data_IF_456778891612
#
_entry.id   IF_456778891612
#
_cell.length_a   1.000
_cell.length_b   1.000
_cell.length_c   1.000
_cell.angle_alpha   90.00
_cell.angle_beta   90.00
_cell.angle_gamma   90.00
#
_symmetry.space_group_name_H-M   'P 1'
#
loop_
_entity.id
_entity.type
_entity.pdbx_description
1 polymer ?
#
# COMPACT_ATOMS: atom_id res chain seq x y z
N UNK A 1 24.98 9.78 2.09
CA UNK A 1 22.95 9.45 2.50
C UNK A 1 22.59 8.63 2.61
N UNK A 2 21.73 8.47 3.56
CA UNK A 2 21.01 7.63 3.81
C UNK A 2 19.74 7.03 2.78
N UNK A 3 19.80 6.18 2.27
CA UNK A 3 19.07 5.55 1.27
C UNK A 3 17.70 5.72 1.97
N UNK A 4 16.44 6.33 1.72
CA UNK A 4 14.95 5.56 2.10
C UNK A 4 14.60 4.81 1.90
N UNK A 5 14.27 3.57 2.93
CA UNK A 5 13.82 2.48 2.13
C UNK A 5 12.56 2.41 1.86
N UNK A 6 11.37 3.21 1.71
CA UNK A 6 10.30 3.46 1.33
C UNK A 6 10.59 3.14 -0.26
N UNK A 7 11.60 4.36 -0.86
CA UNK A 7 11.27 4.35 -2.38
C UNK A 7 11.53 2.66 -3.07
N UNK A 8 12.07 1.69 -2.13
CA UNK A 8 12.05 0.40 -2.79
C UNK A 8 10.70 -0.41 -3.34
N UNK A 9 9.86 0.44 -2.27
CA UNK A 9 8.37 0.03 -2.80
C UNK A 9 7.88 0.75 -4.10
N UNK A 10 8.70 1.25 -4.69
CA UNK A 10 8.32 1.63 -6.33
C UNK A 10 8.88 0.05 -6.92
N UNK A 11 9.91 -0.56 -6.73
CA UNK A 11 10.24 -1.54 -7.95
C UNK A 11 8.78 -2.47 -7.88
N UNK A 12 7.57 -2.24 -7.08
CA UNK A 12 6.46 -3.04 -7.67
C UNK A 12 5.93 -2.56 -8.49
N UNK A 13 6.40 -1.44 -9.45
CA UNK A 13 5.69 -0.85 -10.69
C UNK A 13 6.83 -1.73 -11.77
N UNK A 14 7.36 -2.43 -11.53
CA UNK A 14 7.98 -3.66 -12.77
C UNK A 14 7.05 -4.53 -12.78
N UNK A 15 6.17 -5.15 -11.86
CA UNK A 15 4.74 -5.87 -11.80
C UNK A 15 3.95 -5.24 -12.99
N UNK A 16 3.78 -3.84 -12.48
CA UNK A 16 3.09 -3.12 -13.54
C UNK A 16 3.53 -3.14 -15.31
N UNK A 17 4.53 -3.11 -15.12
CA UNK A 17 4.90 -3.22 -16.92
C UNK A 17 4.98 -4.59 -16.91
N UNK A 18 5.24 -5.35 -16.74
CA UNK A 18 4.96 -7.14 -17.07
C UNK A 18 3.15 -7.14 -17.24
N UNK A 19 2.90 -6.73 -16.16
CA UNK A 19 0.79 -6.36 -16.71
C UNK A 19 0.66 -6.18 -17.95
N UNK A 20 1.49 -5.11 -18.75
CA UNK A 20 1.26 -4.96 -20.53
C UNK A 20 1.25 -6.15 -21.00
N UNK A 21 2.04 -7.40 -20.48
CA UNK A 21 2.54 -8.38 -21.97
C UNK A 21 1.79 -9.24 -21.32
N UNK A 22 1.27 -9.66 -19.62
CA UNK A 22 0.61 -10.89 -19.33
C UNK A 22 -0.47 -11.18 -18.71
N UNK A 23 -0.89 -10.20 -18.00
CA UNK A 23 -2.74 -10.06 -17.22
C UNK A 23 -2.87 -8.97 -16.71
N UNK A 24 -3.88 -8.12 -17.23
CA UNK A 24 -4.09 -7.03 -16.90
C UNK A 24 -4.61 -6.28 -15.73
N UNK A 25 -5.06 -7.40 -14.87
CA UNK A 25 -5.29 -6.88 -13.33
C UNK A 25 -3.61 -6.29 -12.63
N UNK A 26 -2.35 -6.58 -13.14
CA UNK A 26 -1.00 -6.07 -13.13
C UNK A 26 -0.52 -5.20 -12.87
N UNK A 27 -1.31 -4.08 -13.82
CA UNK A 27 -1.61 -2.91 -14.34
C UNK A 27 -1.82 -1.89 -12.91
N UNK A 28 -2.39 -2.11 -12.07
CA UNK A 28 -2.67 -1.78 -10.71
C UNK A 28 -1.68 -1.55 -9.96
N UNK A 29 -0.49 -2.36 -10.36
CA UNK A 29 0.92 -1.76 -9.54
C UNK A 29 1.55 -0.60 -10.25
N UNK A 30 1.52 -0.20 -11.46
CA UNK A 30 1.83 1.34 -11.63
C UNK A 30 1.67 2.17 -10.71
N UNK A 31 0.52 2.50 -9.65
CA UNK A 31 0.49 3.14 -8.76
C UNK A 31 2.07 2.99 -7.49
N UNK A 32 2.70 1.74 -7.71
CA UNK A 32 3.52 2.02 -6.82
C UNK A 32 5.26 3.14 -7.12
N UNK A 33 4.57 3.47 -8.70
CA UNK A 33 5.86 4.66 -9.21
C UNK A 33 5.74 5.74 -8.79
N UNK A 34 4.69 6.44 -7.58
CA UNK A 34 4.57 7.10 -6.59
C UNK A 34 5.74 7.06 -5.59
N UNK A 35 6.08 5.75 -5.14
CA UNK A 35 7.13 5.82 -4.65
C UNK A 35 8.32 5.93 -4.71
N UNK A 36 8.76 6.24 -6.01
CA UNK A 36 10.15 6.31 -6.59
C UNK A 36 10.60 8.18 -5.81
N UNK A 37 9.84 9.27 -5.44
CA UNK A 37 10.38 10.10 -5.08
C UNK A 37 10.63 10.16 -3.62
N UNK A 38 10.29 9.09 -2.68
CA UNK A 38 10.90 8.88 -1.55
C UNK A 38 12.73 8.37 -1.48
N UNK A 39 13.46 8.09 -2.61
CA UNK A 39 14.41 7.88 -2.92
C UNK A 39 15.35 9.25 -2.64
N UNK A 40 14.83 10.62 -3.12
CA UNK A 40 15.42 11.99 -3.13
C UNK A 40 14.74 12.74 -1.94
N UNK A 41 13.98 12.00 -0.91
CA UNK A 41 13.28 12.90 0.39
C UNK A 41 14.35 12.29 1.58
N UNK A 42 15.17 13.13 2.50
CA UNK A 42 15.78 12.72 3.68
C UNK A 42 14.78 12.57 4.25
N UNK A 43 14.95 11.03 5.35
CA UNK A 43 14.23 10.34 5.75
C UNK A 43 14.57 10.77 7.36
N UNK A 44 14.03 12.11 8.12
CA UNK A 44 14.37 12.71 9.21
C UNK A 44 13.23 11.55 10.19
N UNK A 45 13.72 11.84 11.52
CA UNK A 45 12.99 11.50 12.69
C UNK A 45 11.67 11.31 12.40
N UNK A 46 10.91 12.73 12.43
CA UNK A 46 9.43 13.05 12.38
C UNK A 46 8.87 12.21 11.01
N UNK A 47 9.48 12.20 10.34
CA UNK A 47 9.48 11.17 8.74
C UNK A 47 9.33 9.33 8.94
N UNK A 48 10.02 8.91 9.97
CA UNK A 48 10.19 7.59 10.32
C UNK A 48 8.89 7.06 11.32
N UNK A 49 8.65 8.77 12.23
CA UNK A 49 7.27 8.35 13.11
C UNK A 49 6.14 8.07 12.13
N UNK A 50 5.83 8.75 11.14
CA UNK A 50 5.03 9.32 10.37
C UNK A 50 4.53 7.80 9.43
N UNK A 51 5.58 7.21 9.07
CA UNK A 51 5.76 5.81 8.13
C UNK A 51 5.28 4.81 9.03
N UNK A 52 6.35 4.80 10.45
CA UNK A 52 5.55 3.92 12.22
C UNK A 52 3.90 3.92 11.45
N UNK A 53 2.89 5.07 11.87
CA UNK A 53 2.08 5.10 12.43
C UNK A 53 0.91 5.00 11.12
N UNK A 54 1.35 5.10 9.78
CA UNK A 54 1.00 4.85 8.70
C UNK A 54 1.02 3.37 8.28
N UNK A 55 2.02 2.40 8.49
CA UNK A 55 2.45 1.19 8.79
C UNK A 55 1.79 0.41 9.69
N UNK A 56 1.12 1.04 11.44
CA UNK A 56 0.36 0.53 11.98
C UNK A 56 -1.23 0.26 11.15
N UNK A 57 -1.54 1.78 10.72
CA UNK A 57 -3.04 1.91 10.16
C UNK A 57 -2.96 1.16 8.77
N UNK A 58 -2.25 0.95 7.92
CA UNK A 58 -2.05 -0.52 7.26
C UNK A 58 -2.16 -1.78 7.63
N UNK A 59 -1.18 -2.42 8.35
CA UNK A 59 -1.43 -3.50 8.94
C UNK A 59 -2.63 -3.68 9.93
N UNK A 60 -3.73 -2.95 10.70
CA UNK A 60 -4.82 -3.22 11.27
C UNK A 60 -5.57 -3.19 10.39
N UNK A 61 -5.68 -2.64 9.45
CA UNK A 61 -6.81 -2.26 8.41
C UNK A 61 -7.07 -3.75 7.38
N UNK A 62 -5.76 -3.69 7.00
CA UNK A 62 -5.17 -5.09 6.51
C UNK A 62 -5.81 -6.32 7.21
N UNK A 63 -5.53 -6.90 8.08
CA UNK A 63 -6.10 -7.52 9.40
C UNK A 63 -7.33 -7.64 9.24
N UNK A 64 -8.04 -6.47 9.29
CA UNK A 64 -9.68 -6.51 9.54
C UNK A 64 -9.97 -6.87 8.34
N UNK A 65 -9.72 -6.43 7.21
CA UNK A 65 -10.03 -6.76 5.73
C UNK A 65 -9.79 -8.22 5.43
N UNK A 66 -8.76 -8.92 6.20
CA UNK A 66 -8.45 -10.31 6.42
C UNK A 66 -9.68 -10.97 6.71
N UNK A 67 -10.13 -10.76 8.06
CA UNK A 67 -11.14 -11.44 8.22
C UNK A 67 -12.80 -11.38 8.16
N UNK A 68 -13.02 -9.97 7.22
CA UNK A 68 -13.97 -9.73 6.62
C UNK A 68 -14.07 -10.67 5.31
N UNK A 69 -13.10 -10.39 4.70
CA UNK A 69 -13.36 -11.08 3.13
C UNK A 69 -13.07 -12.45 3.21
N UNK A 70 -12.40 -13.09 4.39
CA UNK A 70 -12.26 -14.74 4.76
C UNK A 70 -13.91 -14.88 5.29
N UNK A 71 -14.63 -14.31 5.77
CA UNK A 71 -15.74 -14.23 6.73
C UNK A 71 -16.92 -14.30 5.19
N UNK A 72 -17.27 -13.39 4.67
CA UNK A 72 -17.76 -13.32 2.72
C UNK A 72 -17.61 -14.38 2.35
N UNK A 73 -16.30 -14.93 2.27
CA UNK A 73 -15.81 -16.13 0.90
C UNK A 73 -16.08 -17.32 1.48
N UNK A 74 -16.41 -17.71 2.84
CA UNK A 74 -17.08 -18.85 3.67
C UNK A 74 -18.44 -18.68 3.23
N UNK A 75 -19.08 -17.56 3.63
CA UNK A 75 -20.58 -17.22 3.40
C UNK A 75 -21.16 -17.21 1.98
N UNK A 76 -20.49 -16.40 0.86
CA UNK A 76 -21.13 -16.06 0.12
C UNK A 76 -19.88 -16.55 -0.99
N UNK A 77 -19.50 -17.81 -1.16
CA UNK A 77 -18.34 -17.91 -2.31
C UNK A 77 -18.40 -17.41 -3.68
N UNK A 78 -19.65 -17.62 -4.30
CA UNK A 78 -19.97 -17.00 -5.64
C UNK A 78 -19.57 -15.42 -6.03
N UNK A 79 -19.30 -14.81 -4.62
CA UNK A 79 -19.51 -13.68 -4.76
C UNK A 79 -17.65 -12.90 -4.33
N UNK A 80 -17.23 -13.39 -3.45
CA UNK A 80 -15.89 -13.25 -3.30
C UNK A 80 -15.12 -14.63 -2.84
N UNK A 81 -14.76 -15.40 -3.99
CA UNK A 81 -13.53 -15.80 -4.30
C UNK A 81 -12.60 -16.30 -3.43
N UNK A 82 -11.87 -17.72 -2.95
CA UNK A 82 -11.01 -16.90 -1.64
C UNK A 82 -9.63 -16.49 -2.31
N UNK A 83 -9.39 -16.38 -3.82
CA UNK A 83 -8.49 -15.69 -4.22
C UNK A 83 -8.57 -14.30 -4.44
N UNK A 84 -9.86 -13.92 -4.40
CA UNK A 84 -10.14 -12.42 -4.31
C UNK A 84 -10.22 -12.25 -2.90
N UNK A 85 -10.56 -12.77 -1.97
CA UNK A 85 -10.32 -12.58 -0.59
C UNK A 85 -9.11 -12.22 -0.18
N UNK A 86 -8.12 -13.40 -0.53
CA UNK A 86 -6.85 -13.37 -0.16
C UNK A 86 -6.05 -11.82 -0.91
N UNK A 87 -6.56 -11.28 -2.16
CA UNK A 87 -6.31 -10.30 -2.71
C UNK A 87 -6.59 -8.47 -1.55
N UNK A 88 -7.67 -8.71 -2.06
CA UNK A 88 -8.35 -7.90 -1.31
C UNK A 88 -7.66 -7.11 0.05
N UNK A 89 -7.50 -8.05 0.79
CA UNK A 89 -6.36 -7.81 2.54
C UNK A 89 -5.69 -6.79 1.86
N UNK A 90 -4.71 -7.71 0.90
CA UNK A 90 -3.41 -6.29 0.51
C UNK A 90 -3.86 -5.37 0.02
N UNK A 91 -4.63 -4.96 -1.16
CA UNK A 91 -5.00 -3.58 -1.36
C UNK A 91 -5.53 -2.27 -0.68
N UNK A 92 -6.52 -3.61 0.55
CA UNK A 92 -6.91 -2.53 1.72
C UNK A 92 -5.74 -1.97 2.38
N UNK A 93 -5.04 -2.79 2.65
CA UNK A 93 -3.78 -2.42 3.78
C UNK A 93 -3.00 -1.49 3.19
N UNK A 94 -2.43 -1.68 1.99
CA UNK A 94 -1.28 -0.62 0.97
C UNK A 94 -2.14 0.94 0.76
N UNK A 95 -3.60 0.41 0.40
CA UNK A 95 -4.30 1.99 0.38
C UNK A 95 -4.43 2.89 1.53
N UNK A 96 -4.73 2.17 2.39
CA UNK A 96 -4.98 2.60 3.71
C UNK A 96 -3.41 3.37 4.40
N UNK A 97 -2.11 2.32 3.88
CA UNK A 97 -0.77 2.78 4.22
C UNK A 97 -0.56 3.96 3.43
N UNK A 98 -0.85 3.94 2.33
CA UNK A 98 -0.39 5.33 1.46
C UNK A 98 -1.32 6.51 1.43
N UNK A 99 -2.39 6.16 1.95
CA UNK A 99 -3.42 7.22 2.17
C UNK A 99 -3.27 8.14 3.53
N UNK A 100 -2.99 6.92 4.84
CA UNK A 100 -2.61 7.72 5.80
C UNK A 100 -0.81 8.48 6.04
N UNK A 101 0.02 8.03 5.06
CA UNK A 101 1.42 8.59 4.63
C UNK A 101 0.96 9.68 4.22
N UNK A 102 0.10 9.82 3.03
CA UNK A 102 -0.25 11.22 2.43
C UNK A 102 -0.98 12.14 3.64
N UNK A 103 -1.54 11.69 4.18
CA UNK A 103 -2.42 12.55 4.99
C UNK A 103 -1.05 13.39 6.05
N UNK A 104 -0.49 12.67 6.84
CA UNK A 104 0.48 12.98 7.56
C UNK A 104 1.82 14.03 6.96
N UNK A 105 2.26 13.31 5.90
CA UNK A 105 2.84 14.51 4.91
C UNK A 105 2.28 16.13 4.56
N UNK A 106 0.79 15.71 3.92
CA UNK A 106 0.25 17.17 4.00
C UNK A 106 -0.02 17.95 4.98
N UNK A 107 -0.67 17.15 6.41
CA UNK A 107 -0.72 17.57 7.60
C UNK A 107 0.73 18.04 8.32
N UNK A 108 1.41 17.65 7.41
CA UNK A 108 3.17 18.62 8.34
C UNK A 108 3.70 19.66 7.62
N UNK A 109 2.66 19.39 6.12
CA UNK A 109 3.33 20.66 5.10
C UNK A 109 2.23 21.95 5.44
N UNK A 110 1.22 21.67 6.07
CA UNK A 110 0.05 22.88 6.25
C UNK A 110 0.16 23.23 7.71
N UNK A 111 1.28 22.33 8.55
CA UNK A 111 1.62 23.18 10.02
C UNK A 111 3.00 23.41 10.05
N UNK A 112 3.66 23.56 8.86
CA UNK A 112 4.83 24.98 8.69
C UNK A 112 4.68 26.15 8.28
#
# INVERSE_FOLDING_TARGET
MKVNALGFLSLLTLLGVLGLFLHKPMLGFFGFAYYIRYFFITADELFQQNVRRAASLGFFSGVAATGISLALSILFPAIMPGNAALASCYVVSVFCFTLALLYFEVKEQAGA
#
